data_IF_595477799004
#
_entry.id   IF_595477799004
#
_cell.length_a   1.000
_cell.length_b   1.000
_cell.length_c   1.000
_cell.angle_alpha   90.00
_cell.angle_beta   90.00
_cell.angle_gamma   90.00
#
_symmetry.space_group_name_H-M   'P 1'
#
loop_
_entity.id
_entity.type
_entity.pdbx_description
1 polymer ?
#
# COMPACT_ATOMS: atom_id res chain seq x y z
N UNK A 1 -9.11 18.89 -13.40
CA UNK A 1 -8.05 17.82 -13.01
C UNK A 1 -8.35 17.09 -14.54
N UNK A 2 -7.61 16.84 -14.97
CA UNK A 2 -7.49 16.21 -16.56
C UNK A 2 -7.36 14.94 -16.41
N UNK A 3 -6.24 14.05 -15.37
CA UNK A 3 -6.02 12.97 -15.52
C UNK A 3 -7.10 11.61 -14.56
N UNK A 4 -7.33 10.95 -14.79
CA UNK A 4 -8.49 9.59 -14.19
C UNK A 4 -7.85 9.67 -12.70
N UNK A 5 -6.71 8.77 -12.14
CA UNK A 5 -6.61 9.16 -11.23
C UNK A 5 -6.46 9.98 -10.09
N UNK A 6 -6.16 11.42 -10.85
CA UNK A 6 -6.03 12.67 -10.05
C UNK A 6 -7.75 12.83 -9.83
N UNK A 7 -8.32 12.33 -10.32
CA UNK A 7 -9.69 12.72 -9.83
C UNK A 7 -10.84 11.98 -9.35
N UNK A 8 -9.79 10.71 -9.18
CA UNK A 8 -10.28 9.78 -8.15
C UNK A 8 -9.90 10.16 -6.86
N UNK A 9 -8.45 10.65 -6.29
CA UNK A 9 -8.17 11.24 -5.31
C UNK A 9 -8.56 12.62 -4.77
N UNK A 10 -9.24 13.52 -5.79
CA UNK A 10 -9.87 14.71 -5.56
C UNK A 10 -11.66 14.15 -4.76
N UNK A 11 -11.91 13.42 -5.47
CA UNK A 11 -13.19 12.77 -5.26
C UNK A 11 -12.88 12.05 -3.65
N UNK A 12 -12.08 11.55 -3.80
CA UNK A 12 -11.60 10.62 -2.00
C UNK A 12 -12.07 11.90 -0.99
N UNK A 13 -11.03 12.37 -1.31
CA UNK A 13 -10.63 13.61 -0.36
C UNK A 13 -12.15 14.75 -0.16
N UNK A 14 -12.63 15.19 -1.23
CA UNK A 14 -14.02 15.66 -1.02
C UNK A 14 -15.13 14.72 -0.29
N UNK A 15 -15.39 13.19 -0.25
CA UNK A 15 -15.97 12.51 0.25
C UNK A 15 -15.69 12.38 1.62
N UNK A 16 -14.41 12.16 1.62
CA UNK A 16 -14.13 12.54 3.39
C UNK A 16 -14.09 13.73 4.14
N UNK A 17 -14.21 14.63 3.87
CA UNK A 17 -14.43 16.27 3.71
C UNK A 17 -12.64 16.22 4.32
N UNK A 18 -11.88 15.74 4.07
CA UNK A 18 -10.47 16.50 4.11
C UNK A 18 -9.65 17.72 3.49
N UNK A 19 -8.72 17.90 4.42
CA UNK A 19 -8.34 19.35 4.11
C UNK A 19 -7.19 18.91 2.84
N UNK A 20 -7.80 19.45 1.55
CA UNK A 20 -6.82 19.61 0.83
C UNK A 20 -5.59 20.21 0.61
N UNK A 21 -5.72 21.28 1.64
CA UNK A 21 -4.17 21.95 1.44
C UNK A 21 -3.15 21.56 2.52
N UNK A 22 -3.96 20.90 3.53
CA UNK A 22 -3.24 19.94 4.25
C UNK A 22 -2.35 18.97 3.84
N UNK A 23 -3.60 18.38 2.43
CA UNK A 23 -2.90 16.61 1.83
C UNK A 23 -1.82 17.27 0.86
N UNK A 24 -1.83 18.30 0.60
CA UNK A 24 -1.12 18.78 -0.86
C UNK A 24 0.35 19.56 -0.19
N UNK A 25 0.41 19.73 1.28
CA UNK A 25 1.63 19.92 1.66
C UNK A 25 2.15 18.06 2.13
N UNK A 26 1.31 17.54 3.07
CA UNK A 26 2.06 16.32 3.34
C UNK A 26 2.89 15.13 2.00
N UNK A 27 2.18 15.37 0.98
CA UNK A 27 2.55 14.56 -0.22
C UNK A 27 3.96 16.03 -0.72
N UNK A 28 4.73 16.61 -0.44
CA UNK A 28 5.59 17.51 -0.77
C UNK A 28 6.44 17.06 0.41
N UNK A 29 6.35 16.94 1.91
CA UNK A 29 7.25 16.52 2.70
C UNK A 29 8.50 15.38 2.68
N UNK A 30 7.61 14.06 2.13
CA UNK A 30 7.91 13.11 2.46
C UNK A 30 8.40 11.87 1.37
N UNK A 31 9.62 12.03 0.49
CA UNK A 31 10.14 10.86 0.24
C UNK A 31 12.21 10.81 0.36
N UNK A 32 12.11 10.17 1.14
CA UNK A 32 13.21 9.44 1.30
C UNK A 32 12.90 7.77 0.43
N UNK A 33 14.06 7.96 -0.56
CA UNK A 33 14.03 6.00 -0.94
C UNK A 33 14.60 5.42 -0.19
N UNK A 34 14.18 4.17 0.16
CA UNK A 34 15.29 3.24 1.06
C UNK A 34 16.29 2.46 0.21
N UNK A 35 17.29 2.22 -0.10
CA UNK A 35 18.06 1.47 -0.88
C UNK A 35 17.46 -0.22 -0.76
N UNK A 36 17.72 -0.71 -1.88
CA UNK A 36 17.36 -2.34 -1.32
C UNK A 36 18.13 -2.84 0.03
N UNK A 37 19.61 -2.46 0.27
CA UNK A 37 20.12 -3.11 1.19
C UNK A 37 19.68 -2.51 2.79
N UNK A 38 19.21 -1.37 2.80
CA UNK A 38 18.02 -0.78 3.38
C UNK A 38 17.13 -1.64 4.09
N UNK A 39 16.19 -1.71 3.03
CA UNK A 39 14.89 -2.75 3.06
C UNK A 39 15.15 -4.51 3.33
N UNK A 40 16.65 -4.48 2.70
CA UNK A 40 16.93 -5.88 2.78
C UNK A 40 17.13 -6.35 4.99
N UNK A 41 17.77 -5.17 5.61
CA UNK A 41 17.87 -5.50 6.62
C UNK A 41 16.56 -5.25 7.49
N UNK A 42 15.20 -5.34 7.09
CA UNK A 42 13.94 -5.70 8.12
C UNK A 42 13.58 -6.87 8.09
N UNK A 43 14.14 -7.03 9.23
CA UNK A 43 14.40 -8.80 9.84
C UNK A 43 12.68 -9.40 10.22
N UNK A 44 12.02 -8.11 10.65
CA UNK A 44 10.54 -8.63 11.15
C UNK A 44 9.61 -9.12 10.10
N UNK A 45 9.22 -10.10 10.52
CA UNK A 45 7.69 -10.52 9.54
C UNK A 45 7.00 -9.74 9.25
N UNK A 46 7.08 -9.96 7.99
CA UNK A 46 6.28 -8.51 6.81
C UNK A 46 4.98 -9.37 5.70
N UNK A 47 3.49 -8.96 6.15
CA UNK A 47 3.12 -8.89 5.02
C UNK A 47 3.08 -7.95 3.73
N UNK A 48 3.09 -7.90 2.60
CA UNK A 48 2.73 -7.35 1.80
C UNK A 48 1.48 -7.07 0.74
N UNK A 49 0.48 -6.37 0.83
CA UNK A 49 -0.62 -6.63 0.22
C UNK A 49 -0.73 -5.44 -0.57
N UNK A 50 -0.98 -6.03 -1.80
CA UNK A 50 -0.92 -5.20 -3.32
C UNK A 50 -2.37 -5.69 -3.98
N UNK A 51 -3.32 -4.35 -5.05
CA UNK A 51 -4.44 -5.17 -5.55
C UNK A 51 -3.43 -5.24 -7.15
N UNK A 52 -4.25 -6.39 -7.56
CA UNK A 52 -3.51 -6.44 -8.81
C UNK A 52 -4.20 -5.72 -9.73
N UNK A 53 -4.95 -4.63 -10.02
CA UNK A 53 -5.55 -3.52 -10.33
C UNK A 53 -4.68 -2.01 -10.30
N UNK A 54 -3.55 -2.23 -8.90
CA UNK A 54 -3.70 -1.01 -8.54
C UNK A 54 -2.23 -0.89 -9.62
N UNK A 55 -2.24 0.57 -10.16
CA UNK A 55 -1.72 1.15 -11.04
C UNK A 55 -0.51 2.50 -10.80
N UNK A 56 -0.62 2.20 -9.23
CA UNK A 56 0.23 2.55 -8.20
C UNK A 56 1.94 2.24 -7.59
N UNK A 57 0.87 1.49 -6.72
CA UNK A 57 2.37 0.38 -6.23
C UNK A 57 3.10 -0.43 -7.04
N UNK A 58 3.99 -0.39 -6.48
CA UNK A 58 5.16 -1.84 -7.25
C UNK A 58 4.58 -3.40 -6.77
N UNK A 59 5.77 -4.21 -7.51
CA UNK A 59 5.44 -5.58 -7.22
C UNK A 59 5.21 -5.79 -6.31
N UNK A 60 4.49 -6.80 -5.12
CA UNK A 60 4.63 -7.23 -3.56
C UNK A 60 5.48 -8.19 -3.81
N UNK A 61 5.68 -9.51 -4.93
CA UNK A 61 6.69 -10.05 -4.89
C UNK A 61 8.12 -9.61 -5.00
N UNK A 62 8.59 -9.05 -6.09
CA UNK A 62 9.61 -8.05 -5.95
C UNK A 62 10.27 -7.32 -4.50
N UNK A 63 9.41 -6.99 -3.95
CA UNK A 63 9.73 -6.20 -2.12
C UNK A 63 9.83 -7.78 -1.24
N UNK A 64 8.91 -8.49 -1.25
CA UNK A 64 9.14 -9.48 -0.50
C UNK A 64 10.35 -10.26 -0.69
N UNK A 65 11.24 -10.56 -1.97
CA UNK A 65 11.96 -10.89 -2.30
C UNK A 65 13.37 -10.07 -1.58
N UNK A 66 13.48 -8.98 -1.36
CA UNK A 66 14.31 -8.12 -0.73
C UNK A 66 14.65 -8.46 0.57
N UNK A 67 13.16 -8.91 1.26
CA UNK A 67 13.05 -9.04 2.64
C UNK A 67 13.34 -10.85 3.49
N UNK A 68 14.06 -10.63 4.47
CA UNK A 68 14.68 -11.95 4.73
C UNK A 68 12.64 -12.62 5.15
N UNK A 69 12.19 -11.97 6.04
CA UNK A 69 10.70 -12.94 6.38
C UNK A 69 9.41 -12.08 6.03
N UNK A 70 9.55 -11.96 4.36
CA UNK A 70 8.00 -10.82 4.25
C UNK A 70 7.82 -11.93 2.83
N UNK A 71 5.99 -11.57 2.79
CA UNK A 71 5.30 -12.64 2.48
C UNK A 71 4.42 -11.88 1.65
N UNK A 72 4.09 -11.86 0.21
CA UNK A 72 3.16 -10.98 -0.43
C UNK A 72 1.72 -11.59 -0.72
N UNK A 73 1.12 -10.89 -0.70
CA UNK A 73 -0.25 -10.93 -1.15
C UNK A 73 -1.34 -10.08 -1.84
N UNK A 74 -1.11 -10.56 -3.04
CA UNK A 74 -2.60 -10.31 -4.63
C UNK A 74 -3.94 -10.47 -4.31
N UNK A 75 -4.44 -9.07 -4.00
CA UNK A 75 -5.90 -8.66 -3.58
C UNK A 75 -6.53 -8.80 -5.22
N UNK A 76 -7.19 -9.54 -5.61
CA UNK A 76 -7.69 -10.25 -6.48
C UNK A 76 -8.95 -8.62 -7.32
N UNK A 77 -8.44 -8.22 -8.13
CA UNK A 77 -9.34 -7.70 -8.83
C UNK A 77 -9.49 -5.47 -8.07
N UNK A 78 -8.35 -5.76 -6.77
CA UNK A 78 -8.48 -4.80 -6.69
C UNK A 78 -7.77 -3.22 -6.37
N UNK A 79 -7.87 -2.17 -6.77
CA UNK A 79 -7.21 -1.12 -7.00
C UNK A 79 -6.60 -0.32 -5.67
N UNK A 80 -5.54 0.89 -6.04
CA UNK A 80 -5.16 1.49 -4.51
C UNK A 80 -5.93 2.06 -3.99
N UNK A 81 -7.36 1.76 -4.67
CA UNK A 81 -8.46 2.59 -3.53
C UNK A 81 -8.75 1.98 -2.50
N UNK A 82 -9.34 0.35 -3.16
CA UNK A 82 -10.29 -0.52 -2.90
C UNK A 82 -9.32 -1.73 -2.11
N UNK A 83 -8.01 -1.78 -1.90
CA UNK A 83 -7.79 -3.00 -1.21
C UNK A 83 -7.62 -2.91 0.05
N UNK A 84 -7.70 -1.56 0.60
CA UNK A 84 -7.49 -2.19 2.56
C UNK A 84 -8.63 -1.94 2.87
N UNK A 85 -10.02 -2.32 2.15
CA UNK A 85 -11.26 -2.38 3.04
C UNK A 85 -11.65 -4.13 2.11
N UNK A 86 -11.31 -4.56 1.58
CA UNK A 86 -10.97 -5.99 0.86
C UNK A 86 -11.57 -7.00 2.32
N UNK A 87 -12.30 -7.89 1.82
CA UNK A 87 -12.33 -9.09 2.80
C UNK A 87 -11.29 -9.65 2.88
N UNK A 88 -10.77 -10.43 1.91
CA UNK A 88 -9.50 -10.94 1.76
C UNK A 88 -8.47 -10.54 2.29
N UNK A 89 -7.96 -9.35 2.13
CA UNK A 89 -6.76 -8.48 2.95
C UNK A 89 -6.84 -8.23 4.49
N UNK A 90 -8.21 -8.07 5.02
CA UNK A 90 -8.36 -8.47 6.47
C UNK A 90 -8.49 -9.45 7.14
N UNK A 91 -8.71 -10.72 6.26
CA UNK A 91 -8.68 -12.17 6.80
C UNK A 91 -7.46 -12.62 6.71
N UNK A 92 -6.38 -11.92 5.58
CA UNK A 92 -5.27 -12.43 5.16
C UNK A 92 -4.20 -11.92 6.72
N UNK A 93 -4.17 -10.61 7.02
CA UNK A 93 -3.58 -9.83 8.22
C UNK A 93 -4.14 -10.10 9.43
N UNK A 94 -5.42 -10.79 9.89
CA UNK A 94 -5.59 -11.56 10.83
C UNK A 94 -5.13 -13.14 10.28
N UNK A 95 -4.63 -13.72 10.23
CA UNK A 95 -4.08 -14.83 9.91
C UNK A 95 -2.74 -14.54 10.15
N UNK A 96 -2.16 -13.65 9.71
CA UNK A 96 -0.62 -13.26 9.69
C UNK A 96 -0.34 -12.88 10.65
N UNK A 97 -0.71 -12.36 11.78
CA UNK A 97 -1.16 -11.92 13.82
C UNK A 97 -0.87 -13.35 14.27
N UNK A 98 -2.10 -14.08 13.86
CA UNK A 98 -1.54 -15.27 14.56
C UNK A 98 -0.73 -16.29 14.54
N UNK A 99 0.20 -16.04 13.60
CA UNK A 99 1.13 -16.95 12.41
C UNK A 99 2.37 -16.10 13.18
N UNK A 100 2.48 -15.36 13.62
CA UNK A 100 3.67 -14.45 14.40
C UNK A 100 2.91 -13.63 15.58
N UNK A 101 3.07 -14.21 16.61
CA UNK A 101 2.33 -13.83 18.07
C UNK A 101 3.09 -12.75 18.52
#
# INVERSE_FOLDING_TARGET
ISHARGRSFRAFADQTRSDRRALAVCIVGSRASMSEDDVARIAQPTLIAVGTRDDIAGSPDELAALMPNAKALHIEGRDHMLAVGDKSFKQRVLAFYAENP
#
